data_IF_645464198312
#
_entry.id   IF_645464198312
#
_cell.length_a   1.000
_cell.length_b   1.000
_cell.length_c   1.000
_cell.angle_alpha   90.00
_cell.angle_beta   90.00
_cell.angle_gamma   90.00
#
_symmetry.space_group_name_H-M   'P 1'
#
loop_
_entity.id
_entity.type
_entity.pdbx_description
1 polymer ?
#
# COMPACT_ATOMS: atom_id res chain seq x y z
N UNK A 1 -1.54 38.44 21.67
CA UNK A 1 -0.01 38.05 22.56
C UNK A 1 -0.34 36.87 23.29
N UNK A 2 0.93 36.31 22.79
CA UNK A 2 1.87 36.35 22.23
C UNK A 2 1.76 34.81 21.50
N UNK A 3 2.05 34.86 20.23
CA UNK A 3 1.94 33.60 19.34
C UNK A 3 3.39 33.28 19.07
N UNK A 4 4.33 32.49 20.11
CA UNK A 4 5.85 32.08 19.60
C UNK A 4 6.20 30.87 20.36
N UNK A 5 6.08 29.85 20.93
CA UNK A 5 6.96 29.23 21.51
C UNK A 5 6.41 27.46 21.28
N UNK A 6 6.52 27.47 20.14
CA UNK A 6 7.03 25.95 19.90
C UNK A 6 8.61 25.44 20.58
N UNK A 7 8.20 24.53 21.26
CA UNK A 7 9.82 23.92 21.95
C UNK A 7 10.54 23.54 20.40
N UNK A 8 11.38 23.66 20.51
CA UNK A 8 12.74 22.66 19.35
C UNK A 8 13.42 21.64 21.29
N UNK A 9 13.03 20.67 20.60
CA UNK A 9 13.69 19.39 21.59
C UNK A 9 14.40 18.55 20.61
N UNK A 10 15.33 19.02 19.79
CA UNK A 10 16.30 18.32 19.82
C UNK A 10 16.26 16.43 19.74
N UNK A 11 16.67 16.09 18.52
CA UNK A 11 17.10 14.39 18.17
C UNK A 11 18.20 14.51 18.55
N UNK A 12 19.06 13.99 19.68
CA UNK A 12 20.37 13.66 19.89
C UNK A 12 20.89 12.54 19.52
N UNK A 13 21.93 12.30 18.51
CA UNK A 13 22.06 11.14 18.09
C UNK A 13 23.29 10.99 17.10
N UNK A 14 24.07 12.14 16.87
CA UNK A 14 25.07 11.85 15.68
C UNK A 14 26.46 12.77 16.37
N UNK A 15 27.30 11.80 16.60
CA UNK A 15 29.04 12.20 16.73
C UNK A 15 29.66 12.12 15.15
N UNK A 16 29.89 13.53 14.80
CA UNK A 16 30.56 13.94 13.87
C UNK A 16 29.70 15.09 12.88
N UNK A 17 30.76 16.32 12.37
CA UNK A 17 30.25 17.61 12.64
C UNK A 17 29.57 17.75 11.28
N UNK A 18 28.64 17.94 10.67
CA UNK A 18 27.98 18.67 9.57
C UNK A 18 26.51 19.17 9.87
N UNK A 19 26.14 20.07 10.81
CA UNK A 19 25.03 20.07 11.34
C UNK A 19 24.87 21.38 10.23
N UNK A 20 23.77 21.20 9.21
CA UNK A 20 23.38 21.80 8.74
C UNK A 20 21.78 22.33 9.22
N UNK A 21 21.67 23.23 9.74
CA UNK A 21 19.95 24.24 10.69
C UNK A 21 19.25 24.24 9.12
N UNK A 22 18.60 22.99 8.99
CA UNK A 22 17.43 23.12 7.64
C UNK A 22 16.09 24.19 8.40
N UNK A 23 15.62 25.50 7.80
CA UNK A 23 14.66 25.76 8.02
C UNK A 23 13.35 24.93 7.69
N UNK A 24 11.93 24.77 8.74
CA UNK A 24 10.84 24.30 8.55
C UNK A 24 10.41 24.67 7.18
N UNK A 25 10.47 25.56 6.16
CA UNK A 25 10.45 25.83 4.52
C UNK A 25 11.18 24.89 3.91
N UNK A 26 12.93 24.91 4.60
CA UNK A 26 13.12 24.01 3.95
C UNK A 26 12.85 22.43 3.74
N UNK A 27 13.07 21.81 4.79
CA UNK A 27 12.41 20.89 5.01
C UNK A 27 10.77 20.21 4.17
N UNK A 28 9.94 21.09 4.53
CA UNK A 28 8.57 21.34 3.72
C UNK A 28 8.77 20.82 2.05
N UNK A 29 9.95 21.81 1.44
CA UNK A 29 9.90 22.01 0.11
C UNK A 29 11.04 21.01 -0.32
N UNK A 30 11.81 20.15 0.78
CA UNK A 30 12.21 19.08 0.34
C UNK A 30 11.15 17.84 0.23
N UNK A 31 10.96 17.78 1.00
CA UNK A 31 9.71 16.57 1.53
C UNK A 31 8.67 16.62 0.04
N UNK A 32 8.28 17.71 -0.53
CA UNK A 32 7.26 17.72 -1.17
C UNK A 32 8.50 17.99 -2.98
N UNK A 33 9.58 17.75 -2.77
CA UNK A 33 10.49 17.60 -3.85
C UNK A 33 10.52 15.81 -3.85
N UNK A 34 10.88 15.36 -3.02
CA UNK A 34 11.24 13.56 -2.76
C UNK A 34 9.17 13.70 -3.47
N UNK A 35 8.24 13.89 -2.56
CA UNK A 35 7.12 13.01 -3.05
C UNK A 35 6.71 13.18 -4.81
N UNK A 36 7.10 14.19 -5.38
CA UNK A 36 7.28 14.53 -6.78
C UNK A 36 7.84 13.97 -7.73
N UNK A 37 8.69 13.05 -6.91
CA UNK A 37 9.72 11.84 -7.56
C UNK A 37 9.34 10.43 -7.30
N UNK A 38 8.28 10.23 -6.01
CA UNK A 38 7.53 8.91 -5.89
C UNK A 38 6.61 8.74 -7.06
N UNK A 39 6.89 7.89 -8.47
CA UNK A 39 6.27 8.17 -9.13
C UNK A 39 5.76 6.39 -9.99
N UNK A 40 5.23 6.20 -10.38
CA UNK A 40 5.34 4.51 -10.98
C UNK A 40 6.21 4.58 -12.32
N UNK A 41 6.44 5.99 -12.76
CA UNK A 41 7.80 5.79 -13.84
C UNK A 41 8.61 5.28 -13.46
N UNK A 42 9.36 6.18 -12.52
CA UNK A 42 10.36 6.34 -11.80
C UNK A 42 10.91 4.78 -11.11
N UNK A 43 9.55 4.55 -10.11
CA UNK A 43 9.86 3.09 -10.12
C UNK A 43 10.17 2.31 -10.78
N UNK A 44 9.34 1.81 -12.13
CA UNK A 44 9.84 1.20 -13.25
C UNK A 44 11.53 0.98 -13.73
N UNK A 45 11.52 2.65 -14.13
CA UNK A 45 12.97 2.94 -14.36
C UNK A 45 14.30 2.65 -13.47
N UNK A 46 13.70 2.43 -12.29
CA UNK A 46 14.50 2.25 -10.84
C UNK A 46 15.24 0.61 -11.30
N UNK A 47 13.74 -0.28 -11.45
CA UNK A 47 13.70 -1.62 -11.70
C UNK A 47 14.51 -2.37 -12.40
N UNK A 48 14.10 -1.25 -13.36
CA UNK A 48 14.98 -1.48 -15.04
C UNK A 48 16.08 -1.36 -15.00
N UNK A 49 16.83 -0.35 -14.13
CA UNK A 49 18.06 0.01 -14.17
C UNK A 49 18.91 1.22 -14.87
N UNK A 50 17.14 2.17 -15.81
CA UNK A 50 17.27 3.07 -16.74
C UNK A 50 17.51 4.22 -16.19
N UNK A 51 18.25 4.59 -16.17
CA UNK A 51 19.18 5.86 -15.17
C UNK A 51 18.72 7.58 -16.26
N UNK A 52 18.25 7.02 -17.05
CA UNK A 52 17.76 8.13 -18.28
C UNK A 52 16.33 8.34 -18.12
N UNK A 53 15.78 7.71 -17.57
CA UNK A 53 14.27 7.67 -17.37
C UNK A 53 13.43 8.40 -15.81
N UNK A 54 14.87 8.12 -14.94
CA UNK A 54 14.70 8.70 -14.17
C UNK A 54 14.17 10.28 -13.89
N UNK A 55 12.81 10.65 -13.27
CA UNK A 55 12.63 12.45 -13.42
C UNK A 55 12.78 12.65 -11.72
N UNK A 56 13.42 13.46 -11.56
CA UNK A 56 14.04 13.89 -9.97
C UNK A 56 14.61 12.74 -9.09
N UNK A 57 14.85 13.19 -7.81
CA UNK A 57 14.81 12.22 -6.28
C UNK A 57 16.47 12.25 -6.85
N UNK A 58 17.30 10.86 -6.58
CA UNK A 58 18.75 10.30 -6.47
C UNK A 58 19.05 10.75 -7.50
N UNK A 59 18.38 9.94 -8.68
CA UNK A 59 19.07 9.33 -9.93
C UNK A 59 19.56 8.14 -9.89
N UNK A 60 19.49 7.38 -8.70
CA UNK A 60 20.09 6.16 -8.44
C UNK A 60 18.51 4.73 -9.03
N UNK A 61 19.40 3.76 -9.53
CA UNK A 61 18.71 2.49 -10.27
C UNK A 61 19.56 1.37 -10.07
N UNK A 62 18.93 -0.05 -10.15
CA UNK A 62 19.36 -0.95 -9.92
C UNK A 62 20.56 -0.87 -10.99
N UNK A 63 21.80 -1.82 -10.57
CA UNK A 63 22.78 -1.97 -11.36
C UNK A 63 22.98 -3.82 -11.40
N UNK A 64 22.07 -4.32 -11.26
CA UNK A 64 22.32 -5.68 -11.00
C UNK A 64 22.81 -6.55 -11.67
N UNK A 65 23.36 -7.34 -11.85
CA UNK A 65 24.22 -8.24 -12.83
C UNK A 65 23.41 -10.36 -12.68
N UNK A 66 23.59 -10.94 -13.58
CA UNK A 66 23.03 -12.22 -13.19
C UNK A 66 22.79 -12.75 -12.17
N UNK A 67 23.64 -12.42 -11.44
CA UNK A 67 24.37 -13.05 -9.86
C UNK A 67 23.47 -12.56 -9.14
N UNK A 68 23.25 -11.29 -9.06
CA UNK A 68 22.44 -10.49 -7.73
C UNK A 68 21.53 -10.79 -7.46
N UNK A 69 21.17 -10.90 -5.76
CA UNK A 69 19.12 -10.89 -5.45
C UNK A 69 18.84 -9.31 -5.79
N UNK A 70 17.73 -9.12 -6.02
CA UNK A 70 17.14 -8.22 -5.75
C UNK A 70 15.94 -8.93 -4.96
N UNK A 71 15.83 -7.76 -3.62
CA UNK A 71 14.80 -7.71 -2.57
C UNK A 71 13.81 -6.27 -2.75
N UNK A 72 12.89 -6.30 -3.51
CA UNK A 72 11.88 -5.06 -3.59
C UNK A 72 10.53 -4.93 -2.69
N UNK A 73 10.34 -3.99 -1.74
CA UNK A 73 9.52 -4.18 -0.91
C UNK A 73 8.60 -2.44 -0.94
N UNK A 74 6.88 -3.08 -1.32
CA UNK A 74 6.26 -1.86 -1.59
C UNK A 74 4.74 -1.77 -0.35
N UNK A 75 4.57 -0.93 -0.13
CA UNK A 75 3.61 -0.60 0.71
C UNK A 75 2.87 0.56 1.05
N UNK A 76 1.76 0.37 0.42
CA UNK A 76 0.88 1.61 0.52
C UNK A 76 -1.22 0.82 0.56
N UNK A 77 -1.51 1.67 -0.29
CA UNK A 77 -3.10 1.09 -0.57
C UNK A 77 -3.05 0.56 -2.08
N UNK A 78 -3.90 -0.14 -2.24
CA UNK A 78 -4.29 -0.72 -3.37
C UNK A 78 -5.54 -0.96 -3.86
N UNK A 79 -5.72 -1.95 -4.75
CA UNK A 79 -7.09 -2.47 -5.30
C UNK A 79 -6.79 -3.51 -6.50
N UNK A 80 -7.63 -3.96 -6.60
CA UNK A 80 -7.40 -5.35 -7.59
C UNK A 80 -6.94 -4.64 -8.83
N UNK A 81 -5.81 -5.87 -9.17
CA UNK A 81 -4.55 -5.19 -10.20
C UNK A 81 -4.27 -3.79 -10.30
N UNK A 82 -4.43 -3.13 -8.83
CA UNK A 82 -3.79 -1.79 -8.72
C UNK A 82 -2.36 -1.67 -7.81
N UNK A 83 -1.72 -1.07 -7.98
CA UNK A 83 -0.58 -0.27 -6.41
C UNK A 83 -0.94 1.00 -6.81
N UNK A 84 -1.10 1.69 -5.89
CA UNK A 84 -1.75 3.68 -5.55
C UNK A 84 0.25 3.57 -5.59
N UNK A 85 0.36 4.92 -5.93
CA UNK A 85 1.15 6.00 -5.83
C UNK A 85 0.53 7.07 -5.12
N UNK A 86 1.39 8.25 -4.63
CA UNK A 86 1.21 9.75 -4.44
C UNK A 86 0.06 10.18 -5.20
N UNK A 87 0.77 10.00 -6.12
CA UNK A 87 -0.28 11.01 -7.22
C UNK A 87 -0.76 10.48 -8.73
N UNK A 88 -0.49 9.05 -8.55
CA UNK A 88 -0.33 8.30 -10.09
C UNK A 88 -0.48 7.03 -9.20
N UNK A 89 -1.18 6.04 -10.49
CA UNK A 89 -1.14 4.16 -10.28
C UNK A 89 -0.72 3.57 -10.96
N UNK A 90 0.09 2.51 -10.56
CA UNK A 90 0.97 1.30 -11.09
C UNK A 90 0.58 0.08 -11.18
N UNK A 91 -0.22 0.37 -12.79
CA UNK A 91 -1.05 -1.25 -13.35
C UNK A 91 -0.66 -2.36 -13.16
N UNK A 92 -1.08 -3.30 -13.20
CA UNK A 92 -0.05 -4.79 -13.51
C UNK A 92 0.24 -4.73 -14.58
N UNK A 93 2.13 -4.16 -14.73
CA UNK A 93 2.62 -5.20 -15.60
C UNK A 93 3.47 -6.00 -15.28
N UNK A 94 3.62 -7.51 -16.15
CA UNK A 94 4.42 -8.36 -15.52
C UNK A 94 6.01 -7.76 -15.97
N UNK A 95 6.53 -8.20 -14.81
CA UNK A 95 8.17 -8.65 -15.04
C UNK A 95 8.98 -8.20 -13.80
N UNK A 96 8.46 -8.84 -12.37
CA UNK A 96 9.13 -8.45 -11.38
C UNK A 96 9.24 -9.02 -9.82
N UNK A 97 10.12 -9.50 -9.22
CA UNK A 97 10.82 -10.04 -7.91
C UNK A 97 10.02 -9.49 -6.55
N UNK A 98 8.98 -8.74 -6.38
CA UNK A 98 7.89 -8.30 -5.51
C UNK A 98 7.66 -8.81 -4.16
N UNK A 99 7.83 -8.26 -3.08
CA UNK A 99 6.91 -7.89 -1.92
C UNK A 99 6.10 -7.32 -1.54
N UNK A 100 4.17 -7.40 -2.05
CA UNK A 100 4.00 -6.59 -1.82
C UNK A 100 2.85 -6.27 -0.83
N UNK A 101 2.78 -5.13 -0.17
CA UNK A 101 1.67 -4.88 0.97
C UNK A 101 1.10 -3.80 1.02
N UNK A 102 -0.34 -4.43 0.03
CA UNK A 102 -1.76 -2.80 -0.32
C UNK A 102 -2.39 -3.98 0.12
N UNK A 103 -4.02 -3.07 -0.14
CA UNK A 103 -5.28 -4.53 -0.24
C UNK A 103 -5.24 -4.99 -1.31
N UNK A 104 -5.74 -6.16 -1.53
CA UNK A 104 -5.63 -6.96 -2.68
C UNK A 104 -4.45 -6.98 -3.10
N UNK A 105 -3.65 -7.42 -2.45
CA UNK A 105 -2.01 -7.55 -3.29
C UNK A 105 -1.78 -8.83 -4.00
N UNK A 106 -2.70 -9.90 -3.42
CA UNK A 106 -2.62 -11.03 -4.23
C UNK A 106 -2.94 -11.07 -5.68
N UNK A 107 -3.69 -9.78 -6.15
CA UNK A 107 -4.11 -9.72 -7.68
C UNK A 107 -3.26 -9.15 -8.27
N UNK A 108 -2.03 -8.57 -8.31
CA UNK A 108 -0.70 -8.26 -8.52
C UNK A 108 -0.07 -9.07 -9.01
N UNK A 109 -0.23 -10.53 -8.10
CA UNK A 109 0.68 -11.55 -8.36
C UNK A 109 -0.15 -13.27 -8.71
N UNK A 110 -1.18 -12.96 -8.87
CA UNK A 110 -1.74 -14.31 -9.20
C UNK A 110 -1.32 -14.54 -10.28
N UNK A 111 -1.30 -14.16 -11.43
CA UNK A 111 -0.30 -14.45 -12.75
C UNK A 111 0.82 -14.48 -12.93
N UNK A 112 1.80 -14.47 -11.72
CA UNK A 112 3.25 -14.74 -11.79
C UNK A 112 3.78 -15.94 -12.17
N UNK A 113 4.63 -15.65 -13.47
CA UNK A 113 5.02 -17.54 -13.43
C UNK A 113 5.50 -17.99 -12.72
N UNK A 114 5.85 -19.44 -13.03
CA UNK A 114 6.92 -20.17 -12.33
C UNK A 114 7.85 -20.44 -12.36
N UNK A 115 8.25 -20.54 -13.44
CA UNK A 115 9.48 -20.70 -14.59
C UNK A 115 10.18 -19.65 -14.64
N UNK A 116 9.92 -18.43 -13.96
CA UNK A 116 11.15 -17.18 -14.19
C UNK A 116 11.77 -17.59 -12.53
N UNK A 117 12.86 -16.68 -12.15
CA UNK A 117 13.58 -16.61 -11.28
C UNK A 117 12.77 -15.85 -9.99
N UNK A 118 12.21 -15.38 -9.86
CA UNK A 118 10.76 -14.79 -8.87
C UNK A 118 10.22 -15.08 -7.99
N UNK A 119 10.14 -14.76 -6.59
CA UNK A 119 9.48 -15.36 -5.67
C UNK A 119 8.97 -14.36 -4.67
N UNK A 120 7.29 -14.12 -4.48
CA UNK A 120 6.22 -13.16 -4.27
C UNK A 120 5.64 -13.22 -2.83
N UNK A 121 5.36 -12.58 -1.73
CA UNK A 121 4.48 -13.07 -0.94
C UNK A 121 4.09 -11.58 -0.61
N UNK A 122 2.63 -11.90 -0.42
CA UNK A 122 1.79 -10.79 -0.47
C UNK A 122 1.09 -10.92 1.15
N UNK A 123 0.35 -9.14 1.19
CA UNK A 123 -0.40 -9.64 2.60
C UNK A 123 -1.69 -9.49 2.41
N UNK A 124 -2.21 -9.81 1.81
CA UNK A 124 -3.64 -10.31 1.43
C UNK A 124 -3.86 -10.74 -0.01
N UNK A 125 -5.08 -12.07 -0.09
CA UNK A 125 -5.50 -12.50 -1.38
C UNK A 125 -5.95 -11.39 -1.81
N UNK A 126 -6.56 -11.77 -3.27
CA UNK A 126 -7.28 -10.81 -4.49
C UNK A 126 -8.69 -9.96 -3.99
N UNK A 127 -8.86 -10.39 -2.87
CA UNK A 127 -10.14 -9.97 -2.82
C UNK A 127 -10.79 -9.72 -1.32
N UNK A 128 -9.55 -9.09 -0.75
CA UNK A 128 -9.59 -8.61 1.21
C UNK A 128 -8.33 -7.71 1.19
N UNK A 129 -8.78 -6.55 2.11
CA UNK A 129 -7.74 -5.77 2.33
C UNK A 129 -6.67 -5.71 3.57
N UNK A 130 -5.65 -5.06 3.15
CA UNK A 130 -4.38 -5.01 4.36
C UNK A 130 -5.07 -4.70 6.12
N UNK A 131 -4.39 -4.75 6.68
CA UNK A 131 -4.54 -4.07 7.84
C UNK A 131 -3.64 -2.97 8.62
N UNK A 132 -4.01 -1.58 9.00
CA UNK A 132 -2.59 -1.02 10.08
C UNK A 132 -3.29 -1.63 11.41
N UNK A 133 -1.93 -0.99 12.24
CA UNK A 133 -1.50 -1.88 13.17
C UNK A 133 -0.76 -0.40 14.15
N UNK A 134 -0.86 -0.74 15.40
CA UNK A 134 -0.37 0.21 16.47
C UNK A 134 -0.20 1.48 16.40
N UNK A 135 -1.76 2.11 16.90
CA UNK A 135 -2.17 3.25 17.44
C UNK A 135 -1.44 4.08 18.21
N UNK A 136 -1.12 5.12 17.58
CA UNK A 136 -0.13 6.14 18.83
C UNK A 136 -1.40 7.52 18.95
N UNK A 137 -1.36 7.51 20.40
CA UNK A 137 -2.35 8.45 20.99
C UNK A 137 -1.84 10.23 21.04
N UNK A 138 -0.48 9.93 20.88
CA UNK A 138 0.37 11.33 20.53
C UNK A 138 0.63 11.71 19.37
N UNK A 139 0.59 10.75 18.91
CA UNK A 139 0.88 11.11 17.00
C UNK A 139 -0.63 11.28 16.05
N UNK A 140 -1.35 10.72 16.46
CA UNK A 140 -3.01 10.46 16.17
C UNK A 140 -3.10 9.56 15.11
N UNK A 141 -2.29 8.55 15.02
CA UNK A 141 -2.16 7.65 13.52
C UNK A 141 -1.69 6.43 14.00
N UNK A 142 -1.76 5.88 13.18
CA UNK A 142 -1.53 4.12 13.11
C UNK A 142 -0.08 4.34 12.59
N UNK A 143 1.20 2.96 13.35
CA UNK A 143 2.22 2.83 13.38
C UNK A 143 3.17 2.09 12.46
N UNK A 144 1.94 1.35 11.73
CA UNK A 144 2.56 0.21 10.85
C UNK A 144 1.28 -0.31 9.93
N UNK A 145 1.68 -1.49 8.96
CA UNK A 145 0.72 -2.37 8.66
C UNK A 145 1.34 -3.55 9.48
N UNK A 146 0.17 -4.63 9.63
CA UNK A 146 0.25 -5.47 10.48
C UNK A 146 0.91 -6.71 9.69
N UNK A 147 0.75 -7.07 8.18
CA UNK A 147 1.90 -8.36 7.46
C UNK A 147 3.11 -7.40 7.48
N UNK A 148 3.34 -5.88 7.59
CA UNK A 148 5.06 -5.34 7.24
C UNK A 148 5.60 -5.38 8.59
N UNK A 149 5.05 -5.32 10.25
CA UNK A 149 5.36 -5.06 11.05
C UNK A 149 5.99 -6.85 11.24
N UNK A 150 5.03 -7.34 11.24
CA UNK A 150 5.08 -9.12 11.11
C UNK A 150 6.29 -9.54 10.38
N UNK A 151 7.04 -9.01 8.99
CA UNK A 151 8.06 -9.82 8.63
C UNK A 151 9.27 -8.92 9.14
N UNK A 152 9.19 -7.58 9.38
CA UNK A 152 10.32 -6.38 9.71
C UNK A 152 11.08 -6.79 11.09
N UNK A 153 9.39 -7.04 12.19
CA UNK A 153 10.42 -7.36 13.65
C UNK A 153 10.53 -9.31 13.72
N UNK A 154 9.93 -10.10 13.17
CA UNK A 154 10.29 -11.10 12.67
C UNK A 154 12.00 -11.05 12.31
N UNK A 155 12.33 -10.39 10.96
CA UNK A 155 13.69 -9.72 10.59
C UNK A 155 14.87 -9.13 11.42
N UNK A 156 14.37 -8.52 12.55
CA UNK A 156 14.88 -8.19 13.34
C UNK A 156 15.80 -9.07 14.86
N UNK A 157 14.39 -9.97 14.88
CA UNK A 157 14.90 -11.06 15.61
C UNK A 157 15.80 -12.49 16.04
N UNK A 158 15.29 -12.99 14.28
CA UNK A 158 15.73 -14.31 13.56
C UNK A 158 17.00 -14.48 13.28
N UNK A 159 17.95 -14.90 13.47
CA UNK A 159 18.86 -15.48 12.86
C UNK A 159 19.08 -15.76 11.03
N UNK A 160 19.26 -14.28 10.25
CA UNK A 160 18.64 -14.27 8.41
C UNK A 160 19.64 -15.17 8.26
N UNK A 161 20.62 -15.07 8.46
CA UNK A 161 21.91 -16.53 8.33
C UNK A 161 21.29 -17.80 7.95
N UNK A 162 20.35 -18.41 8.54
CA UNK A 162 19.67 -19.60 9.15
C UNK A 162 18.46 -19.80 8.82
N UNK A 163 17.52 -18.33 8.77
CA UNK A 163 15.81 -18.32 8.28
C UNK A 163 15.59 -18.75 6.74
N UNK A 164 14.94 -19.51 6.05
CA UNK A 164 14.55 -19.25 4.78
C UNK A 164 13.40 -18.61 4.79
N UNK A 165 13.66 -18.08 3.62
CA UNK A 165 12.06 -16.76 2.98
C UNK A 165 10.59 -18.09 3.39
N UNK A 166 10.98 -18.93 3.53
CA UNK A 166 9.84 -20.02 3.60
C UNK A 166 9.34 -20.11 4.83
N UNK A 167 10.21 -19.93 6.14
CA UNK A 167 10.27 -20.46 7.09
C UNK A 167 9.36 -18.74 7.77
N UNK A 168 10.18 -17.33 7.73
CA UNK A 168 9.47 -16.10 7.37
C UNK A 168 7.77 -16.48 6.41
N UNK A 169 7.73 -16.88 5.32
CA UNK A 169 6.38 -16.83 5.30
C UNK A 169 5.65 -17.46 6.04
N UNK A 170 5.96 -18.56 6.65
CA UNK A 170 5.20 -19.07 7.64
C UNK A 170 4.47 -18.55 8.93
N UNK A 171 5.53 -17.92 9.46
CA UNK A 171 5.59 -17.04 10.59
C UNK A 171 4.80 -16.00 10.48
N UNK A 172 4.81 -14.79 9.17
CA UNK A 172 4.25 -13.81 8.52
C UNK A 172 2.70 -14.04 8.56
N UNK A 173 2.55 -15.58 7.84
CA UNK A 173 1.20 -15.77 7.43
C UNK A 173 0.04 -16.24 9.15
N UNK A 174 0.96 -17.02 10.18
CA UNK A 174 0.17 -17.18 10.99
C UNK A 174 0.06 -16.17 11.79
N UNK A 175 1.53 -15.16 12.11
CA UNK A 175 0.78 -13.87 12.51
C UNK A 175 -0.03 -12.79 12.13
N UNK A 176 -0.21 -12.81 10.84
CA UNK A 176 -0.99 -11.86 10.09
C UNK A 176 -2.63 -12.59 10.77
N UNK A 177 -3.36 -12.68 11.20
CA UNK A 177 -4.66 -13.38 11.08
C UNK A 177 -6.09 -12.19 10.92
N UNK A 178 -5.15 -11.45 10.41
CA UNK A 178 -6.62 -10.54 9.42
C UNK A 178 -6.73 -10.44 7.97
N UNK A 179 -5.75 -11.31 7.69
CA UNK A 179 -5.67 -11.09 6.30
C UNK A 179 -5.39 -12.48 5.79
N UNK A 180 -5.33 -13.17 4.32
CA UNK A 180 -4.52 -14.59 3.75
C UNK A 180 -3.49 -13.84 3.10
N UNK A 181 -2.03 -14.17 4.00
CA UNK A 181 -0.90 -14.11 3.26
C UNK A 181 -0.70 -14.72 2.40
N UNK A 182 -0.06 -14.39 0.57
CA UNK A 182 -0.03 -15.41 0.22
C UNK A 182 1.56 -15.52 -0.83
N UNK A 183 1.45 -16.62 -1.27
CA UNK A 183 3.00 -16.91 -1.73
C UNK A 183 2.56 -16.93 -3.41
N UNK A 184 3.72 -16.75 -4.90
CA UNK A 184 3.51 -16.42 -5.84
C UNK A 184 5.14 -17.19 -6.34
N UNK A 185 5.08 -17.33 -7.96
CA UNK A 185 6.05 -17.29 -8.75
C UNK A 185 6.90 -18.80 -8.30
N UNK A 186 8.59 -18.98 -8.28
CA UNK A 186 9.23 -19.75 -8.42
C UNK A 186 9.57 -19.89 -6.61
N UNK A 187 8.41 -20.92 -6.14
CA UNK A 187 8.70 -21.44 -4.81
C UNK A 187 9.67 -22.12 -4.38
N UNK A 188 10.87 -22.66 -5.42
CA UNK A 188 11.72 -23.19 -4.72
C UNK A 188 12.82 -22.28 -4.45
N UNK A 189 12.78 -21.06 -4.96
CA UNK A 189 13.36 -19.51 -3.99
C UNK A 189 13.73 -19.55 -3.21
N UNK A 190 11.86 -20.29 -2.37
CA UNK A 190 11.66 -19.58 -0.84
C UNK A 190 12.72 -20.60 0.12
N UNK A 191 13.01 -21.39 -0.58
CA UNK A 191 14.11 -22.42 0.50
C UNK A 191 15.76 -21.07 0.69
N UNK A 192 15.62 -20.35 0.22
CA UNK A 192 16.94 -19.43 0.45
C UNK A 192 17.18 -18.79 1.51
N UNK A 193 17.89 -18.51 2.06
CA UNK A 193 17.85 -17.74 3.25
C UNK A 193 17.48 -16.11 3.15
N UNK A 194 17.35 -15.84 4.56
CA UNK A 194 16.73 -14.18 4.13
C UNK A 194 17.58 -13.54 3.93
N UNK A 195 19.00 -13.79 4.45
CA UNK A 195 20.15 -12.86 4.45
C UNK A 195 20.86 -12.52 3.17
N UNK A 196 19.98 -13.35 2.16
CA UNK A 196 20.46 -13.64 0.47
C UNK A 196 20.12 -12.19 0.45
N UNK A 197 19.12 -11.89 1.11
CA UNK A 197 18.09 -10.60 -0.25
C UNK A 197 17.87 -9.89 1.33
N UNK A 198 17.80 -9.96 2.37
CA UNK A 198 18.06 -8.38 3.00
C UNK A 198 19.37 -8.30 3.87
N UNK A 199 20.47 -9.03 3.74
CA UNK A 199 21.42 -8.73 4.24
C UNK A 199 22.40 -8.42 3.39
N UNK A 200 23.86 -9.25 3.67
CA UNK A 200 24.98 -9.29 2.65
C UNK A 200 25.88 -10.34 3.55
N UNK A 201 25.61 -11.79 3.22
CA UNK A 201 25.89 -12.84 3.13
C UNK A 201 27.46 -12.85 2.98
N UNK A 202 28.10 -12.06 2.33
CA UNK A 202 29.44 -12.27 2.18
C UNK A 202 30.35 -11.36 3.21
N UNK A 203 29.20 -10.42 3.76
CA UNK A 203 30.15 -9.68 5.05
C UNK A 203 31.08 -10.58 5.93
N UNK A 204 32.01 -10.56 6.42
CA UNK A 204 32.87 -11.08 7.47
C UNK A 204 32.41 -9.93 8.74
N UNK A 205 31.06 -9.59 8.92
CA UNK A 205 30.55 -8.89 10.33
C UNK A 205 29.31 -9.48 10.84
N UNK A 206 29.67 -10.03 11.89
CA UNK A 206 29.17 -10.47 12.96
C UNK A 206 27.53 -10.04 12.62
N UNK A 207 26.51 -10.99 12.77
CA UNK A 207 25.28 -10.25 12.66
C UNK A 207 24.97 -9.45 13.74
N UNK A 208 24.17 -8.44 12.99
CA UNK A 208 23.83 -7.80 14.21
C UNK A 208 23.05 -9.07 15.77
N UNK A 209 23.06 -8.42 17.16
CA UNK A 209 22.45 -9.01 17.65
C UNK A 209 20.99 -8.99 17.50
N UNK A 210 20.35 -10.04 18.08
CA UNK A 210 18.77 -10.24 17.82
C UNK A 210 18.22 -9.06 18.74
N UNK A 211 17.38 -8.20 18.32
CA UNK A 211 16.62 -7.01 18.87
C UNK A 211 15.47 -7.74 19.85
N UNK A 212 15.95 -6.90 21.28
CA UNK A 212 14.19 -7.86 22.31
C UNK A 212 13.36 -6.88 21.85
N UNK A 213 12.64 -6.96 21.28
CA UNK A 213 10.89 -6.62 20.69
C UNK A 213 9.80 -6.52 22.42
N UNK A 214 9.16 -5.62 22.36
CA UNK A 214 8.70 -5.67 23.85
C UNK A 214 7.43 -5.96 23.18
N UNK A 215 6.35 -7.34 23.98
CA UNK A 215 5.38 -7.34 23.22
C UNK A 215 4.39 -6.18 23.45
N UNK A 216 3.47 -6.53 22.33
CA UNK A 216 2.87 -5.47 22.15
C UNK A 216 1.01 -6.11 22.26
N UNK A 217 0.87 -6.06 23.60
CA UNK A 217 -0.39 -6.64 24.10
C UNK A 217 -1.94 -6.69 22.96
N UNK A 218 -1.97 -5.00 22.47
CA UNK A 218 -3.25 -4.60 21.85
C UNK A 218 -2.81 -3.71 21.17
N UNK A 219 -2.60 -4.31 19.81
CA UNK A 219 -1.88 -4.38 18.13
C UNK A 219 -2.79 -2.80 17.31
N UNK A 220 -4.13 -2.86 18.00
CA UNK A 220 -5.32 -2.03 17.43
C UNK A 220 -5.43 -2.13 15.87
N UNK A 221 -5.47 -3.57 15.45
CA UNK A 221 -6.32 -4.14 14.20
C UNK A 221 -7.02 -3.44 13.72
N UNK A 222 -6.50 -2.41 12.37
CA UNK A 222 -8.20 -1.90 11.59
C UNK A 222 -7.63 -2.15 10.08
N UNK A 223 -8.61 -2.64 9.98
CA UNK A 223 -8.69 -2.28 8.12
C UNK A 223 -8.05 -1.21 7.58
N UNK A 224 -7.13 -1.00 6.32
CA UNK A 224 -6.65 -0.08 5.77
C UNK A 224 -7.63 0.90 5.51
N UNK A 225 -8.89 0.55 5.13
CA UNK A 225 -10.22 1.60 4.18
C UNK A 225 -10.69 2.31 5.64
N UNK A 226 -10.53 2.11 6.70
CA UNK A 226 -11.24 2.24 7.87
C UNK A 226 -10.59 3.30 8.65
N UNK A 227 -9.00 3.29 8.26
CA UNK A 227 -8.36 3.89 9.44
C UNK A 227 -8.35 5.47 9.68
N UNK A 228 -8.57 6.49 8.04
CA UNK A 228 -9.62 7.63 8.62
C UNK A 228 -10.09 7.64 9.39
N UNK A 229 -11.59 6.73 9.53
CA UNK A 229 -12.46 6.84 10.29
C UNK A 229 -12.34 6.24 11.64
N UNK A 230 -11.53 5.29 12.07
CA UNK A 230 -11.08 5.04 13.07
C UNK A 230 -10.43 6.41 13.83
N UNK A 231 -9.43 6.68 13.59
CA UNK A 231 -8.67 7.55 14.16
C UNK A 231 -10.04 8.93 14.50
N UNK A 232 -10.82 9.44 13.79
CA UNK A 232 -11.88 10.19 13.87
C UNK A 232 -12.80 9.78 15.17
N UNK A 233 -12.94 8.80 15.20
CA UNK A 233 -13.79 8.03 16.28
C UNK A 233 -12.86 8.12 17.38
N UNK A 234 -11.42 7.39 17.59
CA UNK A 234 -10.71 7.54 18.66
C UNK A 234 -10.89 8.69 19.34
N UNK A 235 -10.38 9.81 18.45
CA UNK A 235 -10.22 11.42 18.68
C UNK A 235 -11.83 11.39 19.25
N UNK A 236 -12.86 11.20 19.02
CA UNK A 236 -14.26 11.76 19.76
C UNK A 236 -14.45 11.23 20.84
N UNK A 237 -13.88 9.85 21.24
CA UNK A 237 -14.05 9.29 22.36
C UNK A 237 -12.86 9.59 23.32
N UNK A 238 -11.50 10.12 22.92
CA UNK A 238 -10.66 10.96 24.21
C UNK A 238 -11.38 12.08 24.32
N UNK A 239 -12.02 12.68 23.72
CA UNK A 239 -12.26 14.51 23.62
C UNK A 239 -13.99 14.12 24.99
N UNK A 240 -13.10 14.89 26.03
CA UNK A 240 -14.54 15.74 27.25
C UNK A 240 -15.48 16.96 26.44
N UNK A 241 -14.83 18.07 25.38
CA UNK A 241 -14.64 18.61 25.07
C UNK A 241 -16.10 18.98 24.13
N UNK A 242 -17.43 19.30 23.60
CA UNK A 242 -18.44 19.42 23.30
C UNK A 242 -18.38 20.19 21.89
N UNK A 243 -17.38 21.13 21.99
CA UNK A 243 -17.28 21.91 20.61
C UNK A 243 -16.42 20.82 19.67
N UNK A 244 -15.38 20.24 20.20
CA UNK A 244 -14.29 19.80 19.73
C UNK A 244 -14.84 18.24 19.35
N UNK A 245 -16.22 17.61 20.57
CA UNK A 245 -16.69 16.89 19.73
C UNK A 245 -17.83 16.49 18.74
N UNK A 246 -18.35 17.47 18.66
CA UNK A 246 -19.51 18.23 17.42
C UNK A 246 -18.30 18.34 16.65
N UNK A 247 -17.43 18.97 16.49
CA UNK A 247 -16.49 18.83 15.12
C UNK A 247 -16.03 17.18 14.25
N UNK A 248 -15.40 16.20 15.15
CA UNK A 248 -15.34 15.24 15.20
C UNK A 248 -16.62 14.23 13.99
N UNK A 249 -17.76 14.92 15.77
CA UNK A 249 -18.80 14.15 14.91
C UNK A 249 -19.58 14.57 13.32
N UNK A 250 -19.43 15.98 12.79
CA UNK A 250 -19.14 16.50 11.49
C UNK A 250 -18.64 15.98 10.85
N UNK A 251 -16.91 15.98 11.10
CA UNK A 251 -16.07 14.97 10.00
C UNK A 251 -16.13 13.37 9.62
N UNK A 252 -16.66 12.69 10.51
CA UNK A 252 -17.68 11.70 10.58
C UNK A 252 -18.41 11.45 9.64
N UNK A 253 -19.71 12.13 10.05
CA UNK A 253 -20.51 12.22 8.66
C UNK A 253 -20.46 12.84 7.76
N UNK A 254 -19.59 13.70 7.23
CA UNK A 254 -18.86 13.99 6.05
C UNK A 254 -17.94 12.65 5.35
N UNK A 255 -17.10 12.10 6.15
CA UNK A 255 -16.45 10.71 5.86
C UNK A 255 -17.73 9.92 4.88
N UNK A 256 -18.24 9.79 5.94
CA UNK A 256 -19.54 8.37 5.57
C UNK A 256 -20.56 8.61 4.48
N UNK A 257 -20.60 10.03 4.35
CA UNK A 257 -21.63 10.48 3.17
C UNK A 257 -20.50 10.33 1.90
N UNK A 258 -19.64 11.28 2.14
CA UNK A 258 -18.78 10.64 0.71
C UNK A 258 -18.10 9.17 0.73
N UNK A 259 -18.59 7.95 1.67
CA UNK A 259 -18.16 6.68 1.06
C UNK A 259 -19.72 6.29 0.64
N UNK A 260 -20.65 6.52 0.72
CA UNK A 260 -22.53 6.22 0.44
C UNK A 260 -22.11 6.84 -1.02
N UNK A 261 -21.80 7.97 -1.48
CA UNK A 261 -21.45 8.71 -2.87
C UNK A 261 -20.46 7.90 -3.37
N UNK A 262 -19.70 7.59 -3.00
CA UNK A 262 -18.75 6.42 -4.06
C UNK A 262 -19.14 5.44 -4.04
N UNK A 263 -20.16 4.66 -3.29
CA UNK A 263 -20.59 3.37 -3.52
C UNK A 263 -21.88 3.61 -4.67
N UNK A 264 -22.68 4.57 -4.38
CA UNK A 264 -23.99 4.84 -5.21
C UNK A 264 -23.90 5.24 -6.39
N UNK A 265 -22.50 6.30 -6.49
CA UNK A 265 -22.13 6.03 -8.36
C UNK A 265 -21.63 5.32 -8.78
N UNK A 266 -20.93 4.59 -8.35
CA UNK A 266 -20.92 2.93 -8.85
C UNK A 266 -21.44 2.08 -9.08
N UNK A 267 -22.46 1.79 -8.24
CA UNK A 267 -23.54 1.01 -8.63
C UNK A 267 -24.34 1.72 -10.08
N UNK A 268 -24.47 3.26 -9.73
CA UNK A 268 -25.60 3.87 -10.90
C UNK A 268 -24.14 3.88 -12.06
N UNK A 269 -23.00 3.68 -12.23
CA UNK A 269 -22.49 2.90 -13.43
C UNK A 269 -22.77 1.76 -13.96
N UNK A 270 -22.26 0.61 -12.75
CA UNK A 270 -22.76 -0.76 -13.02
C UNK A 270 -24.32 -0.55 -13.92
N UNK A 271 -25.37 -0.16 -13.27
CA UNK A 271 -26.80 -0.26 -13.50
C UNK A 271 -26.98 0.27 -15.39
N UNK A 272 -26.13 1.60 -15.69
CA UNK A 272 -26.19 1.99 -16.92
C UNK A 272 -25.51 1.17 -18.03
N UNK A 273 -24.27 0.14 -17.31
CA UNK A 273 -23.55 -0.55 -18.48
C UNK A 273 -24.37 -1.52 -18.42
N UNK A 274 -24.86 -2.45 -17.49
CA UNK A 274 -25.47 -3.60 -17.69
C UNK A 274 -26.76 -3.68 -18.24
N UNK A 275 -27.46 -2.34 -17.85
CA UNK A 275 -28.83 -2.32 -18.22
C UNK A 275 -30.32 -2.97 -18.11
N UNK A 276 -29.37 -3.91 -16.97
CA UNK A 276 -30.40 -5.10 -16.37
C UNK A 276 -29.81 -4.99 -15.04
N UNK A 277 -31.05 -5.07 -14.08
CA UNK A 277 -30.89 -5.56 -12.70
C UNK A 277 -30.16 -6.57 -11.64
N UNK A 278 -30.64 -7.21 -12.45
CA UNK A 278 -29.85 -8.88 -12.51
C UNK A 278 -28.56 -8.94 -12.38
N UNK A 279 -28.13 -8.43 -13.79
CA UNK A 279 -26.88 -8.64 -13.76
C UNK A 279 -26.37 -8.11 -13.16
N UNK A 280 -26.16 -6.11 -12.98
CA UNK A 280 -25.98 -4.91 -12.01
C UNK A 280 -25.61 -5.82 -10.58
N UNK A 281 -26.56 -6.68 -9.90
CA UNK A 281 -26.48 -7.28 -8.71
C UNK A 281 -25.16 -8.38 -8.78
N UNK A 282 -25.34 -9.42 -10.00
CA UNK A 282 -24.31 -10.18 -10.47
C UNK A 282 -22.65 -9.48 -10.21
N UNK A 283 -22.50 -8.55 -11.30
CA UNK A 283 -21.57 -7.64 -11.18
C UNK A 283 -20.94 -7.25 -9.81
N UNK A 284 -22.42 -6.26 -8.91
CA UNK A 284 -21.72 -5.96 -7.73
C UNK A 284 -21.55 -6.81 -6.51
N UNK A 285 -21.76 -7.94 -6.66
CA UNK A 285 -22.18 -9.13 -5.53
C UNK A 285 -20.27 -9.96 -5.87
N UNK A 286 -20.10 -10.02 -7.37
CA UNK A 286 -19.60 -11.11 -7.85
C UNK A 286 -17.44 -10.63 -7.28
N UNK A 287 -16.39 -11.13 -7.08
CA UNK A 287 -15.15 -10.49 -7.19
C UNK A 287 -14.46 -11.54 -7.99
N UNK A 288 -14.09 -11.18 -9.49
CA UNK A 288 -13.30 -11.66 -10.48
C UNK A 288 -11.96 -11.32 -10.19
N UNK A 289 -11.53 -12.52 -10.45
CA UNK A 289 -9.26 -12.60 -10.95
C UNK A 289 -9.71 -11.41 -12.32
N UNK A 290 -8.67 -10.49 -12.24
CA UNK A 290 -8.49 -9.70 -13.20
C UNK A 290 -7.88 -10.58 -14.52
N UNK A 291 -8.37 -10.85 -15.43
CA UNK A 291 -7.48 -11.18 -16.70
C UNK A 291 -7.44 -10.01 -18.28
N UNK A 292 -8.67 -9.26 -18.19
CA UNK A 292 -8.90 -8.56 -19.19
C UNK A 292 -8.35 -6.85 -18.64
N UNK A 293 -7.13 -6.64 -18.78
CA UNK A 293 -5.74 -5.80 -18.04
C UNK A 293 -6.14 -4.53 -18.95
N UNK A 294 -6.32 -4.53 -20.65
CA UNK A 294 -6.41 -3.78 -21.23
C UNK A 294 -7.80 -2.72 -20.85
N UNK A 295 -9.01 -3.35 -20.49
CA UNK A 295 -10.38 -2.98 -20.25
C UNK A 295 -10.28 -2.45 -19.25
N UNK A 296 -9.51 -3.17 -18.27
CA UNK A 296 -9.58 -2.57 -16.97
C UNK A 296 -9.09 -1.36 -16.67
N UNK A 297 -7.52 -1.50 -17.28
CA UNK A 297 -6.70 0.35 -16.81
C UNK A 297 -7.72 1.10 -17.81
N UNK A 298 -7.87 0.99 -19.11
CA UNK A 298 -9.11 2.10 -19.28
C UNK A 298 -10.00 2.72 -18.54
N UNK A 299 -10.45 1.68 -17.65
CA UNK A 299 -12.11 1.64 -17.10
C UNK A 299 -11.44 2.45 -16.42
N UNK A 300 -10.44 2.05 -15.79
CA UNK A 300 -10.07 2.45 -14.21
C UNK A 300 -9.51 4.06 -14.31
N UNK A 301 -9.11 4.42 -15.30
CA UNK A 301 -8.54 5.67 -15.67
C UNK A 301 -9.25 6.47 -16.01
N UNK A 302 -10.41 5.87 -16.66
CA UNK A 302 -11.51 6.97 -16.82
C UNK A 302 -12.36 6.59 -15.90
N UNK A 303 -12.36 6.16 -15.20
CA UNK A 303 -13.43 6.76 -13.66
C UNK A 303 -12.45 7.56 -12.84
N UNK A 304 -11.27 7.41 -12.63
CA UNK A 304 -10.11 8.23 -11.96
C UNK A 304 -10.66 9.52 -12.49
N UNK A 305 -10.42 10.11 -13.98
CA UNK A 305 -10.45 11.14 -14.25
C UNK A 305 -12.22 11.70 -14.34
N UNK A 306 -12.60 11.38 -14.64
CA UNK A 306 -14.48 11.55 -14.71
C UNK A 306 -15.04 11.25 -13.45
N UNK A 307 -14.86 10.61 -12.57
CA UNK A 307 -15.82 10.46 -11.51
C UNK A 307 -14.48 10.86 -9.73
N UNK A 308 -14.17 9.90 -9.33
CA UNK A 308 -13.06 10.35 -8.14
C UNK A 308 -11.95 9.33 -8.11
N UNK A 309 -10.91 10.77 -8.24
CA UNK A 309 -9.80 10.66 -7.79
C UNK A 309 -9.46 10.70 -6.60
N UNK A 310 -8.83 8.83 -6.40
CA UNK A 310 -8.48 8.29 -5.01
C UNK A 310 -7.20 8.81 -4.32
N UNK A 311 -6.31 9.86 -5.25
CA UNK A 311 -5.02 10.43 -4.88
C UNK A 311 -5.60 11.77 -3.64
N UNK A 312 -6.99 12.23 -4.20
CA UNK A 312 -7.66 12.99 -3.25
C UNK A 312 -7.61 12.15 -1.85
N UNK A 313 -7.46 12.60 -0.68
CA UNK A 313 -7.89 11.85 0.60
C UNK A 313 -9.49 11.68 0.99
N UNK A 314 -9.99 12.61 0.62
CA UNK A 314 -11.69 12.58 0.49
C UNK A 314 -11.74 11.95 -0.38
N UNK A 315 -11.26 11.31 -1.52
CA UNK A 315 -11.74 10.41 -1.91
C UNK A 315 -11.10 8.67 -2.05
N UNK A 316 -10.22 8.68 -1.06
CA UNK A 316 -9.61 7.32 -1.34
C UNK A 316 -10.50 6.11 -1.26
N UNK A 317 -11.41 6.36 -0.68
CA UNK A 317 -12.21 4.89 -0.41
C UNK A 317 -12.46 4.64 -2.13
N UNK A 318 -12.81 5.07 -2.90
CA UNK A 318 -12.65 4.82 -4.35
C UNK A 318 -12.61 3.41 -4.93
N UNK A 319 -11.44 3.19 -4.29
CA UNK A 319 -10.30 2.12 -4.23
C UNK A 319 -11.47 0.99 -4.02
N UNK A 320 -11.90 0.76 -3.00
CA UNK A 320 -12.57 0.06 -2.82
C UNK A 320 -14.28 -0.51 -3.83
N UNK A 321 -14.22 0.12 -4.33
CA UNK A 321 -15.04 0.28 -5.71
C UNK A 321 -14.81 -0.62 -6.74
N UNK A 322 -13.67 -0.35 -6.96
CA UNK A 322 -12.70 -0.71 -8.29
C UNK A 322 -12.72 -2.28 -8.50
N UNK A 323 -13.06 -3.02 -7.90
CA UNK A 323 -13.55 -4.33 -8.56
C UNK A 323 -14.78 -4.58 -9.39
N UNK A 324 -15.57 -3.52 -9.26
CA UNK A 324 -16.84 -3.68 -9.90
C UNK A 324 -16.47 -3.52 -11.35
N UNK A 325 -15.71 -2.56 -11.25
CA UNK A 325 -15.06 -2.52 -13.15
C UNK A 325 -14.16 -3.65 -13.67
N UNK A 326 -13.10 -4.45 -12.76
CA UNK A 326 -13.06 -5.68 -12.80
C UNK A 326 -13.80 -6.09 -13.05
N UNK A 327 -15.18 -7.07 -12.63
CA UNK A 327 -16.08 -7.76 -13.36
C UNK A 327 -16.84 -7.51 -14.00
N UNK A 328 -17.16 -6.11 -14.39
CA UNK A 328 -17.44 -5.15 -15.85
C UNK A 328 -16.50 -5.95 -17.10
N UNK A 329 -15.33 -5.50 -16.94
CA UNK A 329 -14.61 -6.11 -18.09
C UNK A 329 -14.17 -7.84 -18.52
N UNK A 330 -14.20 -8.26 -17.09
CA UNK A 330 -14.33 -9.53 -17.18
C UNK A 330 -15.69 -9.92 -18.00
N UNK A 331 -16.86 -9.85 -17.78
CA UNK A 331 -17.99 -10.16 -18.85
C UNK A 331 -18.21 -9.45 -19.74
N UNK A 332 -16.83 -9.12 -20.38
CA UNK A 332 -16.76 -8.16 -21.56
C UNK A 332 -18.03 -7.36 -22.26
N UNK A 333 -18.29 -6.27 -20.96
CA UNK A 333 -18.62 -5.05 -21.07
C UNK A 333 -17.96 -3.85 -21.77
N UNK A 334 -18.39 -3.26 -22.73
CA UNK A 334 -17.25 -2.33 -23.20
C UNK A 334 -17.00 -1.09 -23.03
N UNK A 335 -15.67 -0.80 -22.98
CA UNK A 335 -15.12 0.95 -22.34
C UNK A 335 -16.08 1.77 -22.84
N UNK A 336 -15.91 1.65 -24.09
CA UNK A 336 -16.37 3.00 -25.07
C UNK A 336 -18.08 3.18 -24.56
N UNK A 337 -18.88 2.58 -24.14
CA UNK A 337 -20.39 2.76 -24.30
C UNK A 337 -20.58 4.14 -23.90
N UNK A 338 -20.20 4.04 -22.21
CA UNK A 338 -21.20 4.44 -21.18
C UNK A 338 -21.03 4.97 -19.97
N UNK A 339 -19.90 5.16 -19.51
CA UNK A 339 -19.07 5.57 -18.36
C UNK A 339 -19.48 6.94 -18.20
N UNK A 340 -20.14 7.96 -19.16
CA UNK A 340 -20.51 9.22 -18.62
C UNK A 340 -21.25 9.17 -17.80
N UNK A 341 -21.14 8.68 -16.38
CA UNK A 341 -22.47 8.64 -15.60
C UNK A 341 -21.64 9.72 -14.38
N UNK A 342 -20.64 10.03 -14.55
CA UNK A 342 -19.74 11.05 -13.18
C UNK A 342 -20.68 12.09 -12.90
N UNK A 343 -20.89 12.57 -11.86
CA UNK A 343 -21.51 14.22 -11.97
C UNK A 343 -20.30 15.05 -11.84
#
# INVERSE_FOLDING_TARGET
MDHTKVSTEMIMGCKNPLCFIFSVTHVLVMCLAFLKAVTPANFLAVLTGDAAKVTGGSGKVLKSGPNDHVFVYFTDHGAPGLLAFPSDDYYYLLLLPLLFIACESGSMMNHLPTDIEVYATTAANPHESSYACYYDEKRDTYLGDWYSVNWMEDSDVEDLSKETLQKQFKIVKSHTNTSHVMQYGNKTLSHMKVVEFQGNPKASIQPAPPVTLTPVNEPDLTPSPDVPLAILKRKLMASNDIVIARKYIREINAHLKVRDLLRNTMEEVVNKVTRDPKKSQEILNDKQDLTEFQCYQKAVEHYKSRCFNWHKSEYEYALRQLYALVNLCENRYPHESRMCICP
#
